data_IF_391601704412
#
_entry.id   IF_391601704412
#
_cell.length_a   1.000
_cell.length_b   1.000
_cell.length_c   1.000
_cell.angle_alpha   90.00
_cell.angle_beta   90.00
_cell.angle_gamma   90.00
#
_symmetry.space_group_name_H-M   'P 1'
#
loop_
_entity.id
_entity.type
_entity.pdbx_description
1 polymer ?
#
# COMPACT_ATOMS: atom_id res chain seq x y z
N UNK A 1 8.18 0.84 -17.97
CA UNK A 1 7.06 0.34 -18.73
C UNK A 1 6.13 1.94 -18.33
N UNK A 2 5.42 2.24 -19.41
CA UNK A 2 5.03 3.62 -19.88
C UNK A 2 3.55 4.10 -18.60
N UNK A 3 3.55 4.96 -18.18
CA UNK A 3 2.52 5.05 -17.70
C UNK A 3 1.38 5.54 -18.21
N UNK A 4 -0.20 5.81 -17.81
CA UNK A 4 -0.97 6.77 -18.39
C UNK A 4 -0.98 8.17 -18.87
N UNK A 5 0.12 8.92 -18.79
CA UNK A 5 0.85 10.34 -18.90
C UNK A 5 1.48 10.32 -20.41
N UNK A 6 2.33 8.80 -20.01
CA UNK A 6 3.29 8.91 -20.90
C UNK A 6 2.28 8.26 -22.67
N UNK A 7 0.90 8.10 -22.28
CA UNK A 7 0.47 7.39 -23.66
C UNK A 7 -0.68 8.64 -23.92
N UNK A 8 -0.62 9.52 -22.89
CA UNK A 8 -1.33 10.64 -23.59
C UNK A 8 -2.72 11.34 -23.12
N UNK A 9 -2.94 10.28 -22.07
CA UNK A 9 -4.26 10.36 -21.35
C UNK A 9 -3.90 11.27 -20.30
N UNK A 10 -4.86 12.06 -19.97
CA UNK A 10 -4.45 13.09 -18.48
C UNK A 10 -6.03 13.08 -17.93
N UNK A 11 -5.82 12.47 -16.56
CA UNK A 11 -7.01 12.62 -15.43
C UNK A 11 -6.82 13.46 -14.25
N UNK A 12 -7.80 14.67 -14.46
CA UNK A 12 -7.92 15.55 -13.51
C UNK A 12 -7.49 16.73 -14.18
N UNK A 13 -7.34 17.75 -13.16
CA UNK A 13 -6.99 18.75 -13.34
C UNK A 13 -5.89 19.72 -12.83
N UNK A 14 -5.15 19.03 -12.14
CA UNK A 14 -4.00 18.95 -10.96
C UNK A 14 -3.01 18.03 -11.48
N UNK A 15 -1.67 19.40 -11.87
CA UNK A 15 -0.68 18.10 -12.26
C UNK A 15 -0.19 17.59 -11.19
N UNK A 16 0.99 16.83 -11.38
CA UNK A 16 1.70 15.53 -10.45
C UNK A 16 2.47 15.93 -10.00
N UNK A 17 3.34 15.57 -8.68
CA UNK A 17 4.62 15.63 -8.33
C UNK A 17 5.14 14.90 -9.39
N UNK A 18 6.86 14.95 -8.87
CA UNK A 18 7.98 14.43 -9.87
C UNK A 18 7.88 13.07 -10.39
N UNK A 19 7.36 12.58 -9.54
CA UNK A 19 7.77 11.23 -9.05
C UNK A 19 6.12 10.92 -10.09
N UNK A 20 4.94 11.57 -9.77
CA UNK A 20 3.91 11.52 -9.71
C UNK A 20 3.53 9.48 -8.97
N UNK A 21 3.93 9.62 -7.96
CA UNK A 21 3.54 8.49 -7.07
C UNK A 21 3.46 9.04 -5.80
N UNK A 22 2.75 7.59 -4.59
CA UNK A 22 2.42 8.62 -3.10
C UNK A 22 3.90 9.34 -2.11
N UNK A 23 5.11 8.57 -2.70
CA UNK A 23 6.55 9.21 -2.57
C UNK A 23 6.50 10.87 -2.95
N UNK A 24 6.17 11.01 -3.57
CA UNK A 24 5.94 12.34 -4.01
C UNK A 24 5.88 12.96 -2.43
N UNK A 25 4.85 12.86 -1.61
CA UNK A 25 4.68 13.36 0.08
C UNK A 25 6.22 12.66 0.82
N UNK A 26 6.89 14.48 0.78
CA UNK A 26 8.12 14.21 1.96
C UNK A 26 8.05 12.69 2.82
N UNK A 27 8.98 12.09 3.37
CA UNK A 27 9.41 11.43 4.18
C UNK A 27 8.64 9.64 3.88
N UNK A 28 7.28 10.07 2.84
CA UNK A 28 6.52 8.48 2.64
C UNK A 28 7.44 7.71 2.15
N UNK A 29 7.53 6.10 2.40
CA UNK A 29 8.45 5.21 1.54
C UNK A 29 7.76 3.64 1.09
N UNK A 30 8.00 3.19 0.24
CA UNK A 30 7.81 2.52 -0.03
C UNK A 30 8.29 1.24 -0.57
N UNK A 31 7.87 -0.02 0.03
CA UNK A 31 8.81 -1.00 -0.52
C UNK A 31 7.98 -2.44 -0.93
N UNK A 32 8.57 -3.36 -1.34
CA UNK A 32 7.83 -4.35 -2.23
C UNK A 32 8.62 -5.74 -2.17
N UNK A 33 7.91 -6.72 -1.97
CA UNK A 33 9.00 -8.10 -1.93
C UNK A 33 7.44 -8.92 -2.81
N UNK A 34 8.30 -9.25 -4.20
CA UNK A 34 7.58 -10.12 -4.70
C UNK A 34 7.95 -12.04 -4.38
N UNK A 35 7.06 -13.00 -4.58
CA UNK A 35 7.06 -14.30 -4.82
C UNK A 35 6.82 -14.73 -6.05
N UNK A 36 7.41 -15.24 -7.32
CA UNK A 36 6.86 -15.37 -8.56
C UNK A 36 8.00 -17.37 -8.04
N UNK A 37 6.80 -17.96 -8.20
CA UNK A 37 7.70 -19.30 -7.87
C UNK A 37 7.01 -20.51 -8.83
N UNK A 38 7.81 -21.78 -9.12
CA UNK A 38 7.00 -22.78 -9.96
C UNK A 38 5.99 -22.02 -11.00
N UNK A 39 5.45 -23.16 -11.79
CA UNK A 39 4.97 -23.33 -12.89
C UNK A 39 3.57 -24.07 -13.33
N UNK A 40 2.79 -23.98 -14.39
CA UNK A 40 1.76 -25.07 -14.98
C UNK A 40 0.97 -25.22 -13.84
N UNK A 41 -0.15 -26.08 -13.87
CA UNK A 41 -1.71 -25.93 -12.64
C UNK A 41 -1.55 -26.26 -11.59
N UNK A 42 -2.40 -25.63 -10.49
CA UNK A 42 -2.70 -25.30 -9.56
C UNK A 42 -2.36 -26.72 -8.77
N UNK A 43 -1.65 -27.34 -8.26
CA UNK A 43 -1.88 -28.56 -7.60
C UNK A 43 -1.37 -28.41 -6.17
N UNK A 44 -1.55 -27.56 -5.28
CA UNK A 44 -2.02 -27.70 -3.87
C UNK A 44 -1.36 -26.52 -2.80
N UNK A 45 -0.06 -26.37 -3.58
CA UNK A 45 0.77 -25.67 -3.18
C UNK A 45 1.49 -24.31 -4.35
N UNK A 46 1.07 -24.24 -5.56
CA UNK A 46 1.44 -23.59 -6.33
C UNK A 46 0.81 -23.82 -7.65
N UNK A 47 1.27 -22.92 -8.98
CA UNK A 47 2.10 -21.91 -8.79
C UNK A 47 2.31 -20.67 -7.63
N UNK A 48 3.29 -20.23 -7.60
CA UNK A 48 3.33 -19.00 -6.30
C UNK A 48 3.31 -17.91 -6.88
N UNK A 49 2.12 -16.82 -6.81
CA UNK A 49 2.25 -15.75 -7.66
C UNK A 49 1.48 -14.57 -6.46
N UNK A 50 2.63 -14.04 -5.09
CA UNK A 50 2.08 -13.45 -4.36
C UNK A 50 2.96 -12.58 -3.80
N UNK A 51 3.04 -11.41 -2.95
CA UNK A 51 3.76 -10.82 -2.06
C UNK A 51 3.74 -9.71 -0.95
N UNK A 52 4.46 -8.95 -0.90
CA UNK A 52 4.24 -7.89 0.67
C UNK A 52 4.25 -6.26 -0.25
N UNK A 53 3.58 -5.66 -0.29
CA UNK A 53 4.02 -4.04 -0.13
C UNK A 53 3.78 -3.50 1.23
N UNK A 54 5.22 -2.45 1.96
CA UNK A 54 5.08 -1.97 3.09
C UNK A 54 4.57 -0.51 2.57
N UNK A 55 4.07 0.26 2.89
CA UNK A 55 3.99 1.86 3.18
C UNK A 55 4.38 2.55 4.21
N UNK A 56 5.66 3.18 4.61
CA UNK A 56 6.01 3.74 5.67
C UNK A 56 5.47 5.05 5.86
N UNK A 57 4.43 6.00 6.51
CA UNK A 57 3.98 7.28 6.12
C UNK A 57 5.41 7.89 6.84
N UNK A 58 6.14 7.77 7.49
CA UNK A 58 7.95 8.37 7.35
C UNK A 58 8.49 7.46 7.78
N UNK A 59 9.99 7.42 7.19
CA UNK A 59 10.97 6.72 7.95
C UNK A 59 11.36 6.64 9.04
N UNK A 60 11.33 7.18 9.92
CA UNK A 60 11.37 7.06 11.66
C UNK A 60 10.96 6.30 12.33
N UNK A 61 10.54 6.68 13.45
CA UNK A 61 10.27 4.99 14.55
C UNK A 61 8.59 5.66 14.47
N UNK A 62 7.74 4.81 13.95
CA UNK A 62 6.16 5.03 13.74
C UNK A 62 5.35 4.86 15.07
N UNK A 63 5.86 4.15 16.40
CA UNK A 63 5.29 3.82 17.74
C UNK A 63 5.71 5.19 18.16
N UNK A 64 6.72 5.66 18.07
CA UNK A 64 7.17 7.00 19.20
C UNK A 64 6.45 8.25 18.47
N UNK A 65 6.77 8.34 17.01
CA UNK A 65 6.16 9.42 16.02
C UNK A 65 4.99 9.10 15.18
N UNK A 66 3.95 9.27 15.72
CA UNK A 66 2.47 8.90 15.12
C UNK A 66 2.28 10.13 14.32
N UNK A 67 1.78 9.31 12.88
CA UNK A 67 0.69 9.96 12.16
C UNK A 67 -1.10 10.17 12.27
N UNK A 68 -1.58 11.13 12.15
CA UNK A 68 -2.47 11.38 11.87
C UNK A 68 -3.51 10.35 10.79
N UNK A 69 -4.24 9.94 10.93
CA UNK A 69 -4.86 8.77 10.29
C UNK A 69 -6.55 8.51 10.37
N UNK A 70 -6.99 8.43 9.26
CA UNK A 70 -8.39 7.75 9.40
C UNK A 70 -8.89 6.44 8.31
N UNK A 71 -9.68 6.04 8.71
CA UNK A 71 -10.36 4.62 7.76
C UNK A 71 -11.45 4.63 7.47
N UNK A 72 -11.55 4.48 6.09
CA UNK A 72 -13.39 4.16 5.83
C UNK A 72 -13.81 2.95 5.18
N UNK A 73 -14.52 2.38 5.31
CA UNK A 73 -15.00 1.41 4.73
C UNK A 73 -16.29 1.20 3.80
N UNK A 74 -15.90 1.29 2.37
CA UNK A 74 -17.10 1.07 1.14
C UNK A 74 -17.89 0.13 1.58
N UNK A 75 -16.77 -1.41 1.65
CA UNK A 75 -17.66 -2.57 1.91
C UNK A 75 -16.90 -3.09 2.84
N UNK A 76 -17.76 -4.09 2.95
CA UNK A 76 -16.98 -5.05 4.59
C UNK A 76 -16.28 -6.27 4.34
N UNK A 77 -16.45 -6.60 2.88
CA UNK A 77 -15.64 -7.94 2.59
C UNK A 77 -13.99 -8.29 2.18
N UNK A 78 -13.45 -7.04 3.30
CA UNK A 78 -12.04 -7.14 3.68
C UNK A 78 -11.61 -7.99 4.96
N UNK A 79 -10.59 -8.36 5.12
CA UNK A 79 -9.94 -9.03 6.27
C UNK A 79 -9.31 -7.78 7.16
N UNK A 80 -9.25 -6.93 7.35
CA UNK A 80 -8.40 -4.93 7.80
C UNK A 80 -7.77 -5.92 9.21
N UNK A 81 -6.82 -5.86 9.97
CA UNK A 81 -6.30 -5.64 11.09
C UNK A 81 -5.87 -3.85 11.25
N UNK A 82 -6.53 -3.54 12.52
CA UNK A 82 -5.68 -1.91 12.90
C UNK A 82 -6.93 -1.11 12.79
N UNK A 83 -7.63 -1.33 12.19
CA UNK A 83 -8.62 -0.04 11.70
C UNK A 83 -10.00 0.55 13.22
N UNK A 84 -9.90 -0.46 14.13
CA UNK A 84 -10.74 -0.02 15.19
C UNK A 84 -9.74 1.20 15.87
N UNK A 85 -8.50 0.83 16.22
CA UNK A 85 -7.67 1.40 16.40
C UNK A 85 -6.96 2.83 15.97
N UNK A 86 -7.33 3.13 14.67
CA UNK A 86 -7.34 3.78 13.55
C UNK A 86 -8.54 5.16 13.86
N UNK A 87 -9.75 4.36 14.26
CA UNK A 87 -10.80 4.80 14.63
C UNK A 87 -10.88 5.39 15.30
N UNK A 88 -10.54 4.82 17.10
CA UNK A 88 -10.53 5.14 18.09
C UNK A 88 -9.45 6.58 18.31
N UNK A 89 -8.37 6.11 17.87
CA UNK A 89 -7.06 7.14 18.56
C UNK A 89 -6.60 8.22 17.16
N UNK A 90 -7.43 8.10 16.03
CA UNK A 90 -6.97 8.90 14.92
C UNK A 90 -5.43 8.97 14.55
N UNK A 91 -5.27 7.94 14.82
CA UNK A 91 -3.39 8.10 14.66
C UNK A 91 -2.71 6.53 14.07
N UNK A 92 -1.72 6.22 13.70
CA UNK A 92 -1.38 5.25 12.88
C UNK A 92 0.17 5.21 13.80
N UNK A 93 0.19 4.03 14.19
CA UNK A 93 1.81 3.88 14.81
C UNK A 93 2.78 2.94 14.30
N UNK A 94 2.35 2.19 13.57
CA UNK A 94 3.27 0.90 11.74
C UNK A 94 3.10 1.46 11.08
N UNK A 95 4.15 0.78 10.31
CA UNK A 95 3.68 0.70 8.26
C UNK A 95 2.61 -0.07 8.46
N UNK A 96 1.90 0.79 7.00
CA UNK A 96 1.06 0.37 6.62
C UNK A 96 1.24 -1.08 5.76
N UNK A 97 1.02 -2.12 5.76
CA UNK A 97 1.19 -3.87 5.08
C UNK A 97 0.10 -3.91 4.13
N UNK A 98 0.22 -4.18 2.35
CA UNK A 98 -0.39 -4.80 2.21
C UNK A 98 0.28 -6.39 1.48
N UNK A 99 -1.54 -7.09 1.56
CA UNK A 99 -0.75 -8.83 0.98
C UNK A 99 -2.13 -9.43 0.82
N UNK A 100 -1.98 -10.52 0.50
CA UNK A 100 -3.03 -11.41 0.12
C UNK A 100 -3.96 -11.78 1.65
N UNK A 101 -4.90 -12.21 1.06
CA UNK A 101 -6.22 -12.66 2.32
C UNK A 101 -5.41 -13.60 3.75
N UNK A 102 -4.51 -14.69 2.64
CA UNK A 102 -4.42 -15.70 3.39
C UNK A 102 -2.62 -15.92 3.30
#
# INVERSE_FOLDING_TARGET
>A
MPRLRDLGIENGRLSPGPHNAITDVPGVAVGHATLIQGDGAWMGGGPLRTGVTLILPHTGNLYADKVTAAVHTINGFGKVAGFEQVRELGTIETPIALTSTL
#
